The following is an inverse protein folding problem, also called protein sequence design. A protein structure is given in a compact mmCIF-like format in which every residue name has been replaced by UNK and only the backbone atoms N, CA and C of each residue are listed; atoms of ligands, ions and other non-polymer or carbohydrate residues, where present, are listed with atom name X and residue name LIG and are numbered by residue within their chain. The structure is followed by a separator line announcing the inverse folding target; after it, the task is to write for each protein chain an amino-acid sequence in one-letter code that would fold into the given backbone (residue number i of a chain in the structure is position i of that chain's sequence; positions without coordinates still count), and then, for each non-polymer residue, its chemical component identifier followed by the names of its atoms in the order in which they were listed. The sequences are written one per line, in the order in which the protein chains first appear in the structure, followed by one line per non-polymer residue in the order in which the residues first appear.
data_IF_395116915416
#
_entry.id   IF_395116915416
#
_cell.length_a   1.000
_cell.length_b   1.000
_cell.length_c   1.000
_cell.angle_alpha   90.00
_cell.angle_beta   90.00
_cell.angle_gamma   90.00
#
_symmetry.space_group_name_H-M   'P 1'
#
loop_
_entity.id
_entity.type
_entity.pdbx_description
1 polymer ?
#
# COMPACT_ATOMS: atom_id res chain seq x y z
N UNK A 1 -12.96 -22.59 -29.20
CA UNK A 1 -12.40 -23.08 -27.60
C UNK A 1 -12.26 -23.76 -26.93
N UNK A 2 -11.01 -24.35 -27.52
CA UNK A 2 -10.75 -25.88 -26.62
C UNK A 2 -10.13 -25.67 -24.98
N UNK A 3 -10.99 -26.18 -24.32
CA UNK A 3 -10.42 -26.28 -22.75
C UNK A 3 -9.13 -26.93 -22.25
N UNK A 4 -8.15 -27.20 -21.60
CA UNK A 4 -7.41 -27.74 -21.19
C UNK A 4 -7.57 -28.29 -20.16
N UNK A 5 -7.90 -29.34 -19.65
CA UNK A 5 -8.01 -30.17 -18.89
C UNK A 5 -6.68 -30.65 -18.36
N UNK A 6 -6.49 -30.11 -17.04
CA UNK A 6 -5.25 -31.37 -16.49
C UNK A 6 -5.76 -32.17 -15.58
N UNK A 7 -5.08 -33.12 -15.85
CA UNK A 7 -5.56 -34.45 -15.19
C UNK A 7 -4.07 -34.91 -14.50
N UNK A 8 -4.29 -35.19 -13.25
CA UNK A 8 -3.11 -35.38 -12.55
C UNK A 8 -3.39 -37.35 -12.29
N UNK A 9 -2.53 -38.39 -12.36
CA UNK A 9 -2.64 -40.04 -12.28
C UNK A 9 -1.03 -40.17 -11.95
N UNK A 10 -1.21 -40.79 -11.20
CA UNK A 10 -0.10 -41.43 -10.61
C UNK A 10 -0.13 -43.05 -11.05
N UNK A 11 1.02 -43.74 -11.57
CA UNK A 11 1.66 -44.63 -11.31
C UNK A 11 2.01 -46.32 -12.09
N UNK A 12 3.15 -46.21 -11.49
CA UNK A 12 4.53 -47.37 -12.06
C UNK A 12 3.96 -48.41 -12.77
N UNK A 13 4.14 -48.93 -13.81
CA UNK A 13 4.19 -50.62 -14.35
C UNK A 13 5.30 -50.54 -15.67
N UNK A 14 5.78 -51.77 -15.60
CA UNK A 14 7.42 -51.80 -16.03
C UNK A 14 7.18 -52.97 -17.79
N UNK A 15 8.03 -52.13 -18.63
CA UNK A 15 8.42 -53.56 -19.88
C UNK A 15 7.55 -53.18 -20.86
N UNK A 16 8.52 -53.44 -21.95
CA UNK A 16 8.56 -53.73 -23.71
C UNK A 16 8.50 -52.91 -24.21
N UNK A 17 9.22 -52.20 -25.07
CA UNK A 17 9.46 -52.32 -26.65
C UNK A 17 8.23 -52.15 -27.53
N UNK A 18 8.23 -50.72 -28.27
CA UNK A 18 8.18 -50.33 -29.32
C UNK A 18 8.91 -48.74 -29.51
N UNK A 19 9.48 -48.73 -30.71
CA UNK A 19 9.99 -47.91 -31.36
C UNK A 19 9.07 -47.13 -32.07
N UNK A 20 8.43 -46.17 -31.54
CA UNK A 20 6.83 -45.27 -31.76
C UNK A 20 8.04 -43.78 -32.16
N UNK A 21 8.21 -43.51 -33.42
CA UNK A 21 8.73 -42.45 -34.27
C UNK A 21 7.54 -41.53 -33.82
N UNK A 22 8.02 -40.54 -32.18
CA UNK A 22 7.10 -39.45 -31.94
C UNK A 22 7.44 -38.30 -33.07
N UNK A 23 6.07 -38.53 -33.94
CA UNK A 23 6.04 -36.87 -34.24
C UNK A 23 5.93 -35.19 -33.26
N UNK A 24 7.18 -34.94 -33.27
CA UNK A 24 7.22 -33.83 -32.48
C UNK A 24 6.47 -33.25 -33.34
N UNK A 25 5.20 -33.20 -32.52
CA UNK A 25 4.06 -31.41 -33.08
C UNK A 25 4.72 -30.57 -32.62
N UNK A 26 5.28 -29.79 -32.93
CA UNK A 26 5.57 -28.36 -32.54
C UNK A 26 4.11 -27.81 -32.75
N UNK A 27 3.40 -28.15 -31.57
CA UNK A 27 2.76 -27.08 -30.86
C UNK A 27 3.08 -25.85 -30.32
N UNK A 28 3.80 -25.06 -31.39
CA UNK A 28 4.11 -23.76 -30.73
C UNK A 28 3.30 -23.30 -30.03
N UNK A 29 3.32 -22.97 -28.69
CA UNK A 29 3.36 -22.10 -27.69
C UNK A 29 3.18 -20.85 -28.37
N UNK A 30 1.98 -20.79 -28.90
CA UNK A 30 1.96 -19.00 -28.98
C UNK A 30 1.40 -18.20 -27.72
N UNK A 31 3.05 -17.60 -27.49
CA UNK A 31 3.04 -17.01 -26.14
C UNK A 31 1.79 -15.71 -26.41
N UNK A 32 0.49 -16.06 -25.58
CA UNK A 32 -0.21 -15.06 -25.76
C UNK A 32 0.31 -13.48 -26.01
N UNK A 33 -0.77 -12.80 -26.78
CA UNK A 33 -0.04 -11.53 -26.69
C UNK A 33 0.13 -10.56 -24.90
N UNK A 34 0.68 -9.74 -24.71
CA UNK A 34 1.26 -9.28 -23.75
C UNK A 34 -0.53 -8.29 -23.70
N UNK A 35 -1.44 -8.68 -22.49
CA UNK A 35 -2.57 -7.56 -22.51
C UNK A 35 -1.85 -5.95 -21.96
N UNK A 36 -2.25 -4.94 -22.34
CA UNK A 36 -2.47 -3.49 -21.45
C UNK A 36 -2.52 -4.04 -20.13
N UNK A 37 -1.23 -3.84 -19.43
CA UNK A 37 -1.75 -3.38 -17.89
C UNK A 37 -1.20 -2.34 -17.21
N UNK A 38 -1.65 -2.24 -16.39
CA UNK A 38 -0.61 -1.59 -15.06
C UNK A 38 0.10 -2.32 -14.08
N UNK A 39 1.10 -1.89 -13.61
CA UNK A 39 1.72 -3.10 -12.62
C UNK A 39 2.20 -1.79 -11.26
N UNK A 40 1.54 -1.82 -10.00
CA UNK A 40 1.75 -0.64 -9.64
C UNK A 40 2.50 -1.76 -8.54
N UNK A 41 3.37 -0.81 -7.75
CA UNK A 41 4.57 -1.06 -6.88
C UNK A 41 4.34 -0.40 -5.70
N UNK A 42 3.45 -0.32 -4.61
CA UNK A 42 3.42 0.16 -3.44
C UNK A 42 4.13 -0.36 -2.68
N UNK A 43 4.64 1.26 -2.21
CA UNK A 43 5.95 1.17 -0.91
C UNK A 43 5.20 2.21 -0.18
N UNK A 44 6.35 2.07 1.01
CA UNK A 44 5.82 3.45 2.79
C UNK A 44 7.33 3.91 2.65
N UNK A 45 7.01 4.93 3.29
CA UNK A 45 8.43 5.28 3.94
C UNK A 45 8.15 5.55 5.79
N UNK A 46 7.04 4.94 5.97
CA UNK A 46 6.56 4.95 7.36
C UNK A 46 7.26 3.77 8.01
N UNK A 47 7.47 4.07 9.58
CA UNK A 47 8.06 2.43 10.25
C UNK A 47 6.79 1.51 10.27
N UNK A 48 7.30 0.11 10.07
CA UNK A 48 6.84 -1.08 10.19
C UNK A 48 6.62 -1.47 11.37
N UNK A 49 5.57 -2.28 11.71
CA UNK A 49 5.56 -2.39 13.01
C UNK A 49 6.45 -3.75 13.73
N UNK A 50 6.87 -4.60 13.03
CA UNK A 50 8.12 -5.41 12.58
C UNK A 50 9.44 -4.58 12.97
N UNK A 51 9.50 -3.20 12.79
CA UNK A 51 10.76 -2.50 13.17
C UNK A 51 10.94 -2.36 15.03
N UNK A 52 9.69 -1.86 15.09
CA UNK A 52 9.11 -1.58 16.63
C UNK A 52 9.59 -2.94 17.38
N UNK A 53 9.63 -3.98 17.29
CA UNK A 53 9.38 -4.92 17.89
C UNK A 53 11.54 -5.58 17.82
N UNK A 54 11.85 -5.38 16.66
CA UNK A 54 13.09 -5.78 16.48
C UNK A 54 13.68 -5.10 17.04
N UNK A 55 13.84 -3.88 17.60
CA UNK A 55 14.61 -2.56 17.73
C UNK A 55 14.69 -3.19 19.18
N UNK A 56 16.58 -3.50 19.77
CA UNK A 56 16.66 -3.38 21.00
C UNK A 56 16.23 -2.28 21.86
N UNK A 57 16.25 -2.50 22.80
CA UNK A 57 16.30 -1.08 23.90
C UNK A 57 17.32 -0.44 23.96
N UNK A 58 17.93 -0.32 22.57
CA UNK A 58 19.23 1.28 22.57
C UNK A 58 18.37 2.49 22.93
N UNK A 59 19.36 3.33 23.11
CA UNK A 59 19.38 4.66 23.27
C UNK A 59 19.57 5.22 21.82
N UNK A 60 18.11 5.65 21.30
CA UNK A 60 18.16 6.06 19.63
C UNK A 60 16.34 6.35 19.78
N UNK A 61 16.29 7.27 19.20
CA UNK A 61 14.80 7.85 19.36
C UNK A 61 13.80 6.82 19.34
N UNK A 62 12.92 7.00 19.93
CA UNK A 62 11.85 5.79 19.89
C UNK A 62 10.68 6.26 18.67
N UNK A 63 10.74 5.25 17.96
CA UNK A 63 9.94 5.30 16.52
C UNK A 63 8.50 5.24 17.21
N UNK A 64 7.91 6.47 17.03
CA UNK A 64 6.47 6.13 17.51
C UNK A 64 5.35 5.43 17.08
N UNK A 65 4.67 4.15 17.83
CA UNK A 65 4.06 3.25 17.55
C UNK A 65 3.03 3.69 16.96
N UNK A 66 2.43 4.97 17.17
CA UNK A 66 0.99 5.50 16.51
C UNK A 66 1.50 5.49 14.69
N UNK A 67 2.63 6.17 14.31
CA UNK A 67 3.10 6.66 13.26
C UNK A 67 3.14 5.00 12.45
N UNK A 68 3.45 4.23 12.69
CA UNK A 68 3.51 2.38 12.27
C UNK A 68 2.63 1.99 11.31
N UNK A 69 2.74 1.30 10.54
CA UNK A 69 1.83 0.58 9.49
C UNK A 69 2.22 -0.95 9.02
N UNK A 70 1.34 -1.39 9.21
CA UNK A 70 1.83 -3.06 9.03
C UNK A 70 0.10 -3.39 7.82
N UNK A 71 -0.42 -2.72 7.63
CA UNK A 71 -1.71 -3.23 6.50
C UNK A 71 -1.89 -2.55 5.59
N UNK A 72 -1.76 -2.83 4.38
CA UNK A 72 -2.37 -2.10 3.47
C UNK A 72 -3.85 -2.63 2.43
N UNK A 73 -4.78 -1.88 2.65
CA UNK A 73 -5.89 -1.59 1.99
C UNK A 73 -5.90 -1.18 0.09
N UNK A 74 -6.15 -1.85 -0.70
CA UNK A 74 -6.31 -1.56 -2.14
C UNK A 74 -7.84 -1.66 -2.64
N UNK A 75 -8.33 -0.85 -2.73
CA UNK A 75 -9.88 -0.86 -3.28
C UNK A 75 -9.35 -0.12 -4.95
N UNK A 76 -10.43 -1.04 -5.69
CA UNK A 76 -10.71 -0.41 -7.38
C UNK A 76 -11.99 0.32 -7.15
N UNK A 77 -12.08 1.38 -7.44
CA UNK A 77 -13.88 2.17 -7.49
C UNK A 77 -13.98 2.52 -8.54
N UNK A 78 -15.53 2.51 -8.68
CA UNK A 78 -16.28 2.79 -9.69
C UNK A 78 -16.65 4.97 -10.17
N UNK A 79 -16.96 5.43 -10.37
CA UNK A 79 -17.50 6.42 -11.35
C UNK A 79 -18.20 6.93 -9.65
N UNK A 80 -19.05 6.32 -9.20
CA UNK A 80 -19.58 6.57 -8.56
C UNK A 80 -19.41 7.06 -6.87
N UNK A 81 -17.57 6.55 -6.61
CA UNK A 81 -16.96 5.73 -5.81
C UNK A 81 -17.61 4.65 -4.80
N UNK A 82 -18.04 3.35 -5.42
CA UNK A 82 -18.68 2.36 -5.20
C UNK A 82 -17.39 1.63 -5.35
N UNK A 83 -16.92 0.95 -4.39
CA UNK A 83 -15.77 -0.28 -4.10
C UNK A 83 -16.24 -1.33 -4.86
N UNK A 84 -15.67 -1.74 -6.28
CA UNK A 84 -15.87 -2.83 -7.63
C UNK A 84 -14.93 -3.89 -6.69
N UNK A 85 -13.59 -3.66 -6.35
CA UNK A 85 -12.76 -4.54 -5.79
C UNK A 85 -12.17 -4.13 -4.74
N UNK A 86 -11.53 -5.42 -3.52
CA UNK A 86 -11.16 -4.47 -2.38
C UNK A 86 -10.20 -5.91 -2.00
N UNK A 87 -8.71 -5.55 -1.95
CA UNK A 87 -7.71 -6.47 -1.17
C UNK A 87 -6.91 -5.70 -0.06
N UNK A 88 -6.98 -6.42 1.04
CA UNK A 88 -5.98 -6.06 2.18
C UNK A 88 -4.98 -7.20 2.22
N UNK A 89 -4.03 -6.43 2.92
CA UNK A 89 -2.30 -7.57 2.84
C UNK A 89 -1.67 -6.86 4.23
N UNK A 90 -1.23 -7.76 4.75
CA UNK A 90 -0.72 -7.46 5.98
C UNK A 90 0.66 -7.80 5.44
N UNK A 91 1.79 -6.55 5.99
CA UNK A 91 3.09 -6.47 5.44
C UNK A 91 3.78 -5.63 6.66
N UNK A 92 4.15 -6.68 7.48
CA UNK A 92 4.22 -6.15 9.33
C UNK A 92 6.13 -6.13 8.78
N UNK A 93 6.91 -6.77 7.98
CA UNK A 93 8.36 -6.80 7.63
C UNK A 93 8.68 -6.21 6.47
N UNK A 94 9.91 -5.50 6.52
CA UNK A 94 10.40 -4.96 5.51
C UNK A 94 11.07 -5.94 4.21
N UNK A 95 10.96 -7.29 4.67
CA UNK A 95 10.89 -7.84 3.27
C UNK A 95 9.55 -8.42 2.69
N UNK A 96 8.31 -8.01 3.18
CA UNK A 96 6.70 -8.06 2.39
C UNK A 96 6.60 -6.94 1.33
N UNK A 97 7.69 -6.16 1.85
CA UNK A 97 7.67 -4.66 1.02
C UNK A 97 8.82 -4.14 -0.37
N UNK A 98 8.26 -3.82 -1.36
CA UNK A 98 7.14 -3.57 -1.74
C UNK A 98 5.99 -4.08 -2.25
N UNK A 99 4.94 -3.95 -1.87
CA UNK A 99 3.90 -4.89 -2.40
C UNK A 99 3.57 -4.61 -3.95
N UNK A 100 3.31 -5.68 -4.53
CA UNK A 100 3.46 -5.54 -6.22
C UNK A 100 1.86 -5.73 -6.40
N UNK A 101 0.95 -5.54 -7.35
CA UNK A 101 -0.11 -6.03 -7.97
C UNK A 101 -0.44 -5.60 -9.43
N UNK A 102 -1.13 -6.09 -10.18
CA UNK A 102 -1.19 -5.69 -11.57
C UNK A 102 -2.93 -5.21 -11.71
N UNK A 103 -3.43 -4.53 -12.30
CA UNK A 103 -4.67 -3.55 -12.72
C UNK A 103 -4.60 -3.39 -14.06
N UNK A 104 -6.28 -4.61 -14.46
CA UNK A 104 -6.46 -4.28 -15.82
C UNK A 104 -7.14 -2.67 -16.33
N UNK A 105 -7.17 -2.38 -16.99
CA UNK A 105 -8.15 -0.99 -17.60
C UNK A 105 -8.66 -1.70 -18.62
N UNK A 106 -10.10 -0.88 -18.50
CA UNK A 106 -11.27 -0.85 -19.28
C UNK A 106 -11.11 0.22 -20.22
N UNK A 107 -11.95 0.65 -21.34
CA UNK A 107 -11.71 1.43 -21.80
C UNK A 107 -12.04 3.15 -21.10
N UNK A 108 -12.16 3.33 -19.74
CA UNK A 108 -12.22 4.56 -19.13
C UNK A 108 -10.28 4.50 -18.02
N UNK A 109 -10.73 5.62 -17.15
CA UNK A 109 -9.60 5.32 -16.33
C UNK A 109 -10.21 4.56 -14.81
N UNK A 110 -8.91 4.02 -14.17
CA UNK A 110 -9.44 3.48 -13.24
C UNK A 110 -9.28 4.35 -11.75
N UNK A 111 -9.97 4.39 -11.09
CA UNK A 111 -9.96 4.92 -9.99
C UNK A 111 -9.43 3.46 -8.72
N UNK A 112 -8.13 3.92 -7.59
CA UNK A 112 -7.62 3.04 -6.42
C UNK A 112 -7.34 3.88 -5.47
N UNK A 113 -7.85 3.85 -4.35
CA UNK A 113 -7.59 3.93 -3.10
C UNK A 113 -6.42 2.96 -2.46
N UNK A 114 -5.42 3.71 -1.90
CA UNK A 114 -4.53 2.65 -1.32
C UNK A 114 -4.59 3.20 -0.05
N UNK A 115 -4.79 2.31 1.25
CA UNK A 115 -4.73 2.35 2.86
C UNK A 115 -3.44 1.88 3.15
N UNK A 116 -2.69 3.01 3.43
CA UNK A 116 -1.43 1.92 4.76
C UNK A 116 -1.73 2.78 5.95
N UNK A 117 -2.28 1.73 7.24
CA UNK A 117 -2.47 1.77 8.47
C UNK A 117 -2.21 0.35 9.30
N UNK A 118 -2.09 0.91 10.71
CA UNK A 118 -2.25 0.02 11.90
C UNK A 118 -3.26 -1.42 11.52
N UNK A 119 -3.24 -2.30 11.56
CA UNK A 119 -4.58 -2.98 11.62
C UNK A 119 -4.87 -3.30 13.01
N UNK A 120 -4.83 -3.34 14.16
CA UNK A 120 -4.90 -2.93 15.61
C UNK A 120 -6.09 -1.83 15.77
N UNK A 121 -5.91 -0.96 14.74
CA UNK A 121 -6.22 0.28 15.30
C UNK A 121 -8.11 0.30 14.81
N UNK A 122 -8.11 -0.84 13.36
CA UNK A 122 -9.06 -0.56 12.85
C UNK A 122 -10.43 -1.67 13.43
N UNK A 123 -11.27 -0.78 13.20
CA UNK A 123 -12.33 -1.37 13.57
C UNK A 123 -12.85 -2.38 12.23
N UNK A 124 -13.56 -3.45 12.56
CA UNK A 124 -14.08 -4.53 11.20
C UNK A 124 -15.76 -3.80 11.14
N UNK A 125 -15.99 -3.80 10.30
CA UNK A 125 -17.22 -3.59 9.08
C UNK A 125 -18.15 -4.81 9.27
N UNK A 126 -19.66 -4.58 8.88
CA UNK A 126 -20.36 -5.73 8.67
C UNK A 126 -20.06 -7.01 7.69
N UNK A 127 -19.06 -6.80 7.17
CA UNK A 127 -18.85 -8.22 6.92
C UNK A 127 -17.40 -8.42 6.69
N UNK A 128 -16.76 -8.22 8.18
CA UNK A 128 -15.27 -8.31 8.46
C UNK A 128 -14.32 -7.82 7.99
N UNK A 129 -13.90 -7.03 7.05
CA UNK A 129 -13.45 -6.17 6.56
C UNK A 129 -12.81 -5.29 7.10
N UNK A 130 -11.69 -4.58 7.16
CA UNK A 130 -11.20 -3.59 7.95
C UNK A 130 -11.46 -2.07 7.82
N UNK A 131 -12.40 -1.76 8.93
CA UNK A 131 -12.10 -0.14 8.47
C UNK A 131 -11.04 0.69 9.14
N UNK A 132 -10.31 0.86 8.48
CA UNK A 132 -8.77 2.16 9.09
C UNK A 132 -9.45 3.34 9.70
N UNK A 133 -8.57 4.06 10.95
CA UNK A 133 -9.47 5.16 11.11
C UNK A 133 -8.80 6.22 10.37
N UNK A 134 -9.61 7.04 9.71
CA UNK A 134 -9.01 8.36 8.75
C UNK A 134 -7.65 8.87 9.21
N UNK A 135 -7.12 9.24 10.59
CA UNK A 135 -6.10 10.41 11.34
C UNK A 135 -4.82 9.31 11.25
N UNK A 136 -4.99 8.12 11.58
CA UNK A 136 -4.42 7.27 11.54
C UNK A 136 -3.83 6.73 10.08
N UNK A 137 -4.58 6.83 9.39
CA UNK A 137 -3.96 6.62 8.00
C UNK A 137 -3.33 7.04 6.70
N UNK A 138 -2.52 6.54 6.08
CA UNK A 138 -1.90 7.31 5.23
C UNK A 138 -2.70 6.69 3.75
N UNK A 139 -3.57 7.58 3.29
CA UNK A 139 -4.54 7.43 1.89
C UNK A 139 -4.31 8.34 1.12
N UNK A 140 -4.12 7.28 0.55
CA UNK A 140 -3.55 8.01 -1.51
C UNK A 140 -4.77 7.33 -2.30
N UNK A 141 -5.09 8.55 -3.21
CA UNK A 141 -5.73 7.83 -4.12
C UNK A 141 -4.84 8.02 -5.54
N UNK A 142 -5.21 7.14 -6.69
CA UNK A 142 -4.71 7.24 -8.05
C UNK A 142 -5.38 6.83 -8.69
N UNK A 143 -5.33 7.51 -9.79
CA UNK A 143 -6.03 7.52 -10.89
C UNK A 143 -4.80 7.38 -12.18
N UNK A 144 -5.12 6.44 -13.29
CA UNK A 144 -4.50 5.40 -13.95
C UNK A 144 -5.27 5.45 -15.42
N UNK A 145 -4.66 6.04 -16.09
CA UNK A 145 -5.35 6.17 -17.77
C UNK A 145 -5.13 4.96 -18.36
N UNK A 146 -5.57 4.69 -19.50
CA UNK A 146 -5.35 3.76 -20.33
C UNK A 146 -4.17 3.51 -21.00
N UNK A 147 -3.76 2.65 -20.95
CA UNK A 147 -2.24 2.26 -22.16
C UNK A 147 -2.38 0.84 -22.83
N UNK A 148 -1.80 1.56 -24.06
CA UNK A 148 -1.33 0.12 -25.07
C UNK A 148 -0.51 -0.74 -24.60
N UNK A 149 0.42 -0.50 -23.36
CA UNK A 149 1.42 -1.37 -23.46
C UNK A 149 1.30 -1.75 -21.83
N UNK A 150 2.25 -2.87 -21.05
CA UNK A 150 2.62 -3.22 -19.79
C UNK A 150 3.26 -1.86 -19.38
N UNK A 151 2.88 -0.88 -18.33
CA UNK A 151 3.09 0.09 -17.35
C UNK A 151 3.73 -0.55 -16.20
N UNK A 152 4.87 -0.25 -15.07
CA UNK A 152 4.82 -0.30 -14.07
C UNK A 152 5.52 0.70 -13.46
N UNK A 153 4.93 1.47 -12.54
CA UNK A 153 4.65 2.58 -11.30
C UNK A 153 4.39 2.07 -10.22
N UNK A 154 5.57 2.89 -9.02
CA UNK A 154 5.36 3.15 -8.14
C UNK A 154 4.78 4.42 -7.57
N UNK A 155 4.36 3.68 -6.02
CA UNK A 155 3.66 4.62 -5.40
C UNK A 155 4.24 4.34 -3.96
N UNK A 156 4.24 5.53 -3.73
CA UNK A 156 4.96 5.70 -2.24
C UNK A 156 4.11 6.25 -0.97
N UNK A 157 3.74 5.26 -0.11
CA UNK A 157 2.90 5.70 0.91
C UNK A 157 3.46 6.56 2.07
N UNK A 158 3.83 7.82 2.02
CA UNK A 158 4.60 8.67 2.70
C UNK A 158 3.51 9.22 4.12
N UNK A 159 4.52 8.77 5.40
CA UNK A 159 4.38 9.32 6.05
C UNK A 159 3.55 10.40 6.86
N UNK A 160 3.83 11.68 5.63
CA UNK A 160 3.96 12.89 5.68
C UNK A 160 2.28 13.19 5.27
N UNK A 161 1.68 12.17 4.67
CA UNK A 161 0.60 11.96 4.56
C UNK A 161 -0.56 11.57 5.11
N UNK A 162 -0.40 10.82 6.26
CA UNK A 162 -1.43 10.53 7.36
C UNK A 162 -2.18 11.52 7.75
N UNK A 163 -3.19 11.21 7.97
CA UNK A 163 -4.46 11.75 8.20
C UNK A 163 -4.95 12.48 7.33
N UNK A 164 -4.58 12.50 6.05
CA UNK A 164 -4.69 13.18 5.31
C UNK A 164 -5.74 12.43 3.88
N UNK A 165 -7.44 13.23 3.81
CA UNK A 165 -8.30 12.39 2.85
C UNK A 165 -8.05 12.76 1.76
N UNK A 166 -8.34 11.81 0.52
CA UNK A 166 -8.43 12.33 -0.66
C UNK A 166 -9.99 13.15 -0.87
N UNK A 167 -9.51 13.90 -2.00
CA UNK A 167 -10.82 14.64 -2.80
C UNK A 167 -11.47 13.64 -3.96
N UNK A 168 -12.51 13.38 -3.83
CA UNK A 168 -13.26 12.81 -5.07
C UNK A 168 -14.24 13.77 -6.02
N UNK A 169 -13.71 15.03 -5.52
CA UNK A 169 -14.28 15.83 -6.22
C UNK A 169 -13.76 16.14 -7.42
N UNK A 170 -13.82 16.21 -8.76
CA UNK A 170 -13.22 16.74 -9.89
C UNK A 170 -12.30 18.30 -10.08
N UNK A 171 -11.30 18.30 -10.22
CA UNK A 171 -10.16 17.13 -10.15
C UNK A 171 -10.07 16.32 -9.29
N UNK A 172 -9.52 14.89 -9.28
CA UNK A 172 -9.57 14.31 -8.11
C UNK A 172 -8.06 14.39 -7.64
N UNK A 173 -8.49 14.96 -6.44
CA UNK A 173 -6.79 15.42 -5.44
C UNK A 173 -6.42 14.00 -3.79
N UNK A 174 -5.15 14.22 -4.14
CA UNK A 174 -4.65 13.17 -2.97
C UNK A 174 -3.03 13.89 -2.24
N UNK A 175 -2.67 13.36 -1.37
CA UNK A 175 -1.63 13.98 -0.96
C UNK A 175 -0.58 12.69 -1.13
N UNK A 176 0.51 13.22 -1.88
CA UNK A 176 1.70 12.41 -2.75
C UNK A 176 2.72 12.45 -1.20
N UNK A 177 2.66 13.14 -0.53
CA UNK A 177 4.37 13.32 0.34
C UNK A 177 3.84 14.74 1.09
N UNK A 178 5.31 15.32 2.12
CA UNK A 178 4.52 16.32 3.22
C UNK A 178 4.65 17.67 2.52
N UNK A 179 5.68 17.94 1.20
CA UNK A 179 5.55 18.55 0.36
C UNK A 179 4.78 18.96 -0.30
N UNK A 180 4.05 18.01 -1.09
CA UNK A 180 3.11 17.87 -1.86
C UNK A 180 1.48 17.56 -1.25
N UNK A 181 1.09 18.23 -0.28
CA UNK A 181 0.23 17.29 0.17
C UNK A 181 -1.14 17.56 -0.40
N UNK A 182 -1.53 18.05 -1.33
CA UNK A 182 -2.46 18.58 -2.10
C UNK A 182 -2.20 18.44 -3.32
N UNK A 183 -2.25 17.13 -4.12
CA UNK A 183 -1.89 16.76 -5.64
C UNK A 183 -2.84 16.41 -6.15
N UNK A 184 -2.78 16.26 -8.23
CA UNK A 184 -4.10 15.39 -8.81
C UNK A 184 -3.71 14.40 -8.64
N UNK A 185 -4.33 13.36 -8.41
CA UNK A 185 -4.56 11.63 -8.01
C UNK A 185 -3.78 10.81 -9.57
N UNK A 186 -3.58 11.61 -10.40
CA UNK A 186 -2.50 11.40 -10.96
C UNK A 186 -0.84 11.48 -11.91
N UNK A 187 -0.87 12.39 -10.34
CA UNK A 187 1.18 12.69 -9.83
C UNK A 187 1.35 11.65 -8.93
N UNK A 188 3.01 11.76 -8.83
CA UNK A 188 3.35 10.84 -7.81
C UNK A 188 3.65 9.95 -8.22
N UNK A 189 3.31 9.00 -9.60
CA UNK A 189 3.48 7.82 -10.03
C UNK A 189 5.00 7.86 -10.91
N UNK A 190 5.57 6.77 -9.97
CA UNK A 190 6.90 7.15 -10.82
C UNK A 190 7.44 5.36 -11.71
N UNK A 191 8.02 5.92 -12.73
CA UNK A 191 8.11 4.92 -13.70
C UNK A 191 9.40 3.55 -12.75
N UNK A 192 9.26 2.46 -12.88
CA UNK A 192 9.93 1.72 -12.32
C UNK A 192 9.89 -0.07 -12.75
N UNK A 193 10.79 -0.59 -12.27
CA UNK A 193 10.85 -1.86 -12.35
C UNK A 193 10.37 -2.92 -11.16
N UNK A 194 10.06 -4.00 -11.05
CA UNK A 194 9.64 -5.16 -9.50
C UNK A 194 11.26 -5.06 -8.88
N UNK A 195 12.25 -4.44 -9.21
CA UNK A 195 13.34 -5.11 -8.24
C UNK A 195 13.89 -3.65 -7.44
N UNK A 196 13.18 -2.96 -6.51
CA UNK A 196 12.87 -1.81 -5.84
C UNK A 196 13.31 -1.98 -4.56
N UNK A 197 14.27 -1.07 -4.10
CA UNK A 197 15.03 -1.32 -2.62
C UNK A 197 13.25 -0.56 -1.72
N UNK A 198 13.03 -1.17 -0.49
CA UNK A 198 11.99 -0.55 0.03
C UNK A 198 12.44 0.65 1.05
N UNK A 199 11.76 1.81 0.86
CA UNK A 199 11.59 3.04 1.51
C UNK A 199 11.34 2.52 3.14
N UNK A 200 10.55 1.64 3.58
CA UNK A 200 10.42 1.19 4.78
C UNK A 200 11.31 2.09 5.90
N UNK A 201 10.28 2.88 6.84
CA UNK A 201 10.91 3.06 8.24
C UNK A 201 12.42 4.57 7.81
N UNK A 202 12.44 5.21 6.21
CA UNK A 202 12.93 5.98 5.91
C UNK A 202 12.57 7.08 6.34
N UNK A 203 11.15 7.76 6.40
CA UNK A 203 10.75 8.97 6.84
C UNK A 203 11.76 10.24 7.45
N UNK A 204 12.20 11.28 6.99
CA UNK A 204 13.36 11.88 7.85
C UNK A 204 12.54 12.84 8.75
N UNK A 205 11.40 12.83 8.98
CA UNK A 205 10.84 13.46 10.02
C UNK A 205 9.91 12.87 11.32
N UNK A 206 10.32 11.28 11.44
CA UNK A 206 10.22 10.44 12.42
C UNK A 206 11.31 10.43 13.74
N UNK A 207 12.72 11.14 13.31
CA UNK A 207 13.76 11.12 13.93
C UNK A 207 13.14 12.41 15.10
N UNK A 208 13.02 12.43 17.09
CA UNK A 208 12.92 13.39 17.85
C UNK A 208 13.75 15.04 17.25
N UNK A 209 13.74 15.95 16.96
CA UNK A 209 14.20 17.13 17.09
C UNK A 209 14.46 17.52 18.15
N UNK A 210 15.81 17.59 18.76
CA UNK A 210 16.03 18.16 19.66
C UNK A 210 15.95 19.81 20.28
N UNK A 211 15.73 20.25 21.29
CA UNK A 211 15.61 21.48 21.23
C UNK A 211 16.81 22.14 21.38
N UNK A 212 17.21 22.77 20.04
CA UNK A 212 18.67 23.58 20.28
C UNK A 212 18.12 25.50 21.28
N UNK A 213 18.98 25.31 22.21
CA UNK A 213 19.13 26.55 22.79
C UNK A 213 18.37 26.62 24.28
N UNK A 214 18.23 27.54 24.80
CA UNK A 214 17.33 27.77 25.87
C UNK A 214 15.67 28.40 25.71
N UNK A 215 14.56 27.77 26.16
CA UNK A 215 13.88 27.94 26.02
C UNK A 215 12.99 29.61 26.72
N UNK A 216 12.57 30.69 26.02
CA UNK A 216 12.17 31.48 26.45
C UNK A 216 11.77 31.84 27.93
N UNK A 217 11.56 32.47 29.08
CA UNK A 217 11.41 32.75 30.82
C UNK A 217 9.66 32.19 30.72
N UNK A 218 9.71 31.56 30.83
CA UNK A 218 7.66 30.96 31.27
C UNK A 218 7.83 29.94 30.07
N UNK A 219 7.99 29.65 29.58
CA UNK A 219 8.30 28.21 28.50
C UNK A 219 9.48 26.94 29.03
N UNK A 220 8.49 25.82 28.36
CA UNK A 220 9.37 24.76 28.32
C UNK A 220 9.57 24.47 26.68
N UNK A 221 11.07 24.32 25.83
CA UNK A 221 10.89 23.39 25.04
C UNK A 221 10.36 22.33 24.49
N UNK A 222 9.49 21.61 24.20
CA UNK A 222 9.36 20.36 23.43
C UNK A 222 9.82 20.21 22.60
N UNK A 223 10.81 19.16 22.43
CA UNK A 223 11.78 18.50 21.12
C UNK A 223 10.02 18.20 20.36
N UNK A 224 10.37 18.53 18.87
CA UNK A 224 9.96 18.18 17.82
C UNK A 224 10.03 17.05 17.30
N UNK A 225 9.26 16.16 16.53
CA UNK A 225 9.29 14.78 15.87
C UNK A 225 7.83 14.54 15.73
N UNK A 226 7.38 13.47 15.24
CA UNK A 226 6.12 12.67 15.15
C UNK A 226 5.08 12.57 16.35
N UNK A 227 4.05 13.46 16.49
CA UNK A 227 2.86 13.71 17.36
C UNK A 227 1.49 13.43 16.94
N UNK A 228 0.84 12.58 16.90
CA UNK A 228 -0.69 12.80 16.66
C UNK A 228 -1.68 13.13 17.79
N UNK A 229 -2.38 14.46 17.95
CA UNK A 229 -2.90 14.97 18.89
C UNK A 229 -4.05 14.63 18.55
N UNK A 230 -4.53 14.11 19.67
CA UNK A 230 -6.07 13.69 20.17
C UNK A 230 -6.25 12.42 20.97
N UNK A 231 -6.94 11.96 22.03
CA UNK A 231 -7.09 10.92 22.35
C UNK A 231 -8.29 10.20 21.56
N UNK A 232 -8.40 9.56 20.64
CA UNK A 232 -9.87 8.87 20.19
C UNK A 232 -11.00 8.40 21.53
N UNK A 233 -9.97 7.79 22.12
CA UNK A 233 -10.90 7.55 23.32
C UNK A 233 -11.65 8.76 24.20
N UNK A 234 -10.94 9.48 24.08
CA UNK A 234 -12.24 10.61 24.42
C UNK A 234 -13.09 11.50 23.80
N UNK A 235 -12.61 10.83 22.38
CA UNK A 235 -13.91 10.98 21.49
C UNK A 235 -15.59 11.13 21.81
N UNK A 236 -16.48 11.85 22.23
CA UNK A 236 -17.55 11.47 22.98
C UNK A 236 -17.91 11.92 24.22
N UNK A 237 -16.66 12.32 24.55
CA UNK A 237 -16.68 12.13 26.24
C UNK A 237 -17.18 14.06 26.24
N UNK A 238 -16.59 14.67 26.13
CA UNK A 238 -16.88 15.92 26.14
C UNK A 238 -18.04 16.37 26.16
N UNK A 239 -19.45 15.43 25.40
CA UNK A 239 -20.55 16.34 24.81
C UNK A 239 -21.82 15.41 26.54
N UNK A 240 -21.07 14.88 27.33
CA UNK A 240 -21.44 14.47 28.65
C UNK A 240 -21.38 15.15 30.01
N UNK A 241 -20.29 16.35 29.46
CA UNK A 241 -20.06 17.71 30.41
C UNK A 241 -21.37 18.75 30.55
N UNK A 242 -21.56 18.74 28.75
CA UNK A 242 -23.11 20.31 28.63
C UNK A 242 -24.11 19.87 28.88
#
# INVERSE_FOLDING_TARGET
MPHCTSQFGHRHVRRTGALVAMLLAASGCREPEARPQWVLVVDTDAPLTGQIVSEPLLPGPEIPAVAAVDTLLIEILGDDGSVLDERETVAADERDWPVSFGVVLDEERTRIRIRAFRGQNAVPDAQGGSVPPPRLTIDRLVVLEPTDDKRTVAVTMALGCMGRLPSFVAPERTCVDHDRPDELATEGLVETSLDVATAAGTAPWLAEEPCLGAAPPGSVCIPGGFDVLGDERLRGFADILS
#
